data_IF_261182706609
#
_entry.id   IF_261182706609
#
_cell.length_a   1.000
_cell.length_b   1.000
_cell.length_c   1.000
_cell.angle_alpha   90.00
_cell.angle_beta   90.00
_cell.angle_gamma   90.00
#
_symmetry.space_group_name_H-M   'P 1'
#
loop_
_entity.id
_entity.type
_entity.pdbx_description
1 polymer ?
#
# COMPACT_ATOMS: atom_id res chain seq x y z
N UNK A 1 -19.24 -13.61 24.26
CA UNK A 1 -18.29 -13.04 25.24
C UNK A 1 -17.92 -11.86 24.02
N UNK A 2 -19.33 -10.37 24.51
CA UNK A 2 -18.04 -9.42 23.58
C UNK A 2 -16.84 -9.14 24.56
N UNK A 3 -15.95 -9.09 23.63
CA UNK A 3 -14.69 -8.42 23.95
C UNK A 3 -14.71 -6.62 24.08
N UNK A 4 -15.38 -6.59 25.27
CA UNK A 4 -15.17 -5.02 25.34
C UNK A 4 -14.46 -4.14 25.05
N UNK A 5 -12.85 -5.06 25.09
CA UNK A 5 -11.16 -4.73 25.02
C UNK A 5 -11.23 -3.65 23.84
N UNK A 6 -11.79 -4.08 22.45
CA UNK A 6 -11.60 -3.74 21.52
C UNK A 6 -12.67 -2.01 21.23
N UNK A 7 -13.35 -1.28 22.28
CA UNK A 7 -14.18 -0.60 21.64
C UNK A 7 -13.95 0.28 22.54
N UNK A 8 -13.56 1.85 22.23
CA UNK A 8 -13.07 2.65 22.77
C UNK A 8 -14.26 3.72 23.06
N UNK A 9 -13.90 4.24 24.19
CA UNK A 9 -15.04 5.72 24.94
C UNK A 9 -15.39 7.24 24.00
N UNK A 10 -14.46 7.31 23.40
CA UNK A 10 -14.51 8.69 22.58
C UNK A 10 -14.15 8.59 21.21
N UNK A 11 -14.15 9.00 20.53
CA UNK A 11 -13.77 9.62 18.78
C UNK A 11 -11.98 9.71 19.20
N UNK A 12 -11.70 10.56 19.83
CA UNK A 12 -10.03 10.85 19.95
C UNK A 12 -9.22 9.67 20.63
N UNK A 13 -9.91 9.24 21.17
CA UNK A 13 -9.18 7.68 22.06
C UNK A 13 -9.42 6.57 20.97
N UNK A 14 -10.03 6.47 19.79
CA UNK A 14 -10.11 5.47 18.65
C UNK A 14 -9.18 6.16 17.87
N UNK A 15 -8.73 7.11 17.61
CA UNK A 15 -7.82 7.72 16.43
C UNK A 15 -6.79 7.68 17.01
N UNK A 16 -6.53 8.13 18.04
CA UNK A 16 -5.14 7.47 19.12
C UNK A 16 -4.68 6.08 18.92
N UNK A 17 -5.70 5.40 19.10
CA UNK A 17 -5.48 4.29 18.99
C UNK A 17 -5.25 3.19 17.37
N UNK A 18 -5.77 4.02 16.51
CA UNK A 18 -5.38 3.67 14.95
C UNK A 18 -4.55 4.24 14.48
N UNK A 19 -3.74 5.38 15.49
CA UNK A 19 -2.35 6.03 14.90
C UNK A 19 -1.13 4.45 15.45
N UNK A 20 -1.60 4.27 16.74
CA UNK A 20 -0.30 3.66 17.38
C UNK A 20 -0.45 2.14 17.26
N UNK A 21 -1.57 1.83 16.60
CA UNK A 21 -1.59 0.01 16.15
C UNK A 21 -1.27 -0.31 14.69
N UNK A 22 -0.26 0.81 14.23
CA UNK A 22 0.66 0.13 12.87
C UNK A 22 -0.13 -0.32 12.25
N UNK A 23 -1.33 -0.12 11.67
CA UNK A 23 -2.57 -1.04 10.65
C UNK A 23 -3.06 -2.15 11.00
N UNK A 24 -3.00 -2.46 12.16
CA UNK A 24 -3.17 -3.55 12.93
C UNK A 24 -4.71 -3.54 13.93
N UNK A 25 -5.38 -2.12 13.44
CA UNK A 25 -6.71 -1.75 14.02
C UNK A 25 -7.12 -0.63 13.12
N UNK A 26 -8.50 -0.76 12.96
CA UNK A 26 -9.56 -0.29 12.56
C UNK A 26 -10.48 0.14 13.67
N UNK A 27 -10.67 1.91 13.05
CA UNK A 27 -12.23 2.00 13.97
C UNK A 27 -13.08 2.48 13.35
N UNK A 28 -14.49 2.15 13.34
CA UNK A 28 -15.72 2.16 12.83
C UNK A 28 -16.32 3.65 13.78
N UNK A 29 -16.82 4.41 12.41
CA UNK A 29 -16.96 5.72 13.01
C UNK A 29 -18.12 6.38 12.18
N UNK A 30 -19.22 7.21 12.59
CA UNK A 30 -19.89 8.01 11.40
C UNK A 30 -19.20 8.61 10.11
N UNK A 31 -19.71 8.18 9.19
CA UNK A 31 -18.69 8.66 7.44
C UNK A 31 -18.18 9.96 7.84
N UNK A 32 -19.45 10.96 7.85
CA UNK A 32 -19.27 12.59 7.39
C UNK A 32 -18.18 13.00 8.74
N UNK A 33 -17.84 12.59 9.62
CA UNK A 33 -17.02 12.96 10.64
C UNK A 33 -15.64 12.23 10.28
N UNK A 34 -15.55 10.90 9.74
CA UNK A 34 -14.33 10.44 9.04
C UNK A 34 -13.64 11.19 8.30
N UNK A 35 -14.98 11.35 7.03
CA UNK A 35 -14.41 11.92 5.65
C UNK A 35 -13.76 13.68 6.23
N UNK A 36 -14.15 14.62 7.00
CA UNK A 36 -13.38 15.66 8.05
C UNK A 36 -12.14 15.13 8.76
N UNK A 37 -12.63 14.22 9.32
CA UNK A 37 -10.97 14.17 10.33
C UNK A 37 -10.11 13.86 9.17
N UNK A 38 -10.20 12.88 8.02
CA UNK A 38 -9.33 12.49 7.29
C UNK A 38 -8.80 13.42 6.52
N UNK A 39 -9.65 14.62 6.11
CA UNK A 39 -8.98 16.04 5.10
C UNK A 39 -8.34 16.96 5.89
N UNK A 40 -8.02 16.17 7.55
CA UNK A 40 -7.00 17.27 8.69
C UNK A 40 -5.69 16.56 8.81
N UNK A 41 -4.64 18.08 9.29
CA UNK A 41 -3.59 17.59 9.48
C UNK A 41 -3.44 16.43 10.05
N UNK A 42 -2.77 15.30 10.49
CA UNK A 42 -1.54 15.37 9.89
C UNK A 42 -1.76 14.23 8.46
N UNK A 43 -2.75 13.70 7.74
CA UNK A 43 -2.99 13.32 7.08
C UNK A 43 -2.25 11.61 7.11
N UNK A 44 -2.75 10.95 8.22
CA UNK A 44 -2.18 10.07 8.42
C UNK A 44 -3.48 9.18 8.93
N UNK A 45 -4.48 9.61 8.30
CA UNK A 45 -5.45 8.50 8.74
C UNK A 45 -6.46 8.29 6.88
N UNK A 46 -7.11 7.46 6.73
CA UNK A 46 -7.38 6.84 5.83
C UNK A 46 -9.26 6.19 5.82
N UNK A 47 -9.84 6.68 5.28
CA UNK A 47 -11.46 5.90 5.47
C UNK A 47 -11.29 4.87 4.02
N UNK A 48 -11.25 3.60 4.43
CA UNK A 48 -11.45 2.39 3.39
C UNK A 48 -12.87 2.34 2.72
N UNK A 49 -13.91 2.54 3.49
CA UNK A 49 -15.57 2.11 3.08
C UNK A 49 -16.47 2.79 3.92
N UNK A 50 -17.11 2.34 3.42
CA UNK A 50 -18.55 2.50 4.17
C UNK A 50 -19.56 1.28 4.54
N UNK A 51 -20.60 1.28 5.84
CA UNK A 51 -21.05 0.16 6.28
C UNK A 51 -22.46 0.57 6.18
N UNK A 52 -22.96 1.27 5.54
CA UNK A 52 -24.47 1.39 5.46
C UNK A 52 -24.72 3.14 5.41
N UNK A 53 -26.15 3.11 4.95
CA UNK A 53 -26.50 4.64 4.80
C UNK A 53 -27.10 5.42 6.19
N UNK A 54 -26.18 6.41 6.84
CA UNK A 54 -26.36 7.37 7.24
C UNK A 54 -26.85 8.82 6.88
N UNK A 55 -27.88 9.51 7.69
CA UNK A 55 -28.23 10.37 7.85
C UNK A 55 -28.89 11.45 8.83
N UNK A 56 -28.41 12.73 8.74
CA UNK A 56 -29.33 13.83 9.35
C UNK A 56 -30.19 14.33 9.46
N UNK A 57 -30.78 14.70 10.75
CA UNK A 57 -32.15 15.17 10.06
C UNK A 57 -32.55 16.36 10.87
N UNK A 58 -33.47 17.78 10.62
CA UNK A 58 -34.26 18.58 11.39
C UNK A 58 -35.24 18.01 12.20
N UNK A 59 -35.16 17.86 13.62
CA UNK A 59 -36.22 17.51 13.99
C UNK A 59 -36.94 18.72 15.30
N UNK A 60 -38.49 18.91 14.92
CA UNK A 60 -39.21 19.74 15.51
C UNK A 60 -39.85 19.26 16.36
N UNK A 61 -40.65 19.90 17.47
CA UNK A 61 -41.59 19.44 18.36
C UNK A 61 -42.92 19.18 17.54
N UNK A 62 -43.39 18.20 17.44
CA UNK A 62 -44.78 17.55 17.57
C UNK A 62 -45.51 18.31 17.21
N UNK A 63 -46.48 18.22 16.23
CA UNK A 63 -47.39 19.38 15.66
C UNK A 63 -47.18 21.05 15.53
N UNK A 64 -45.55 21.34 15.42
CA UNK A 64 -45.20 22.48 15.25
C UNK A 64 -45.42 22.90 13.49
N UNK A 65 -45.83 24.16 13.67
CA UNK A 65 -46.12 24.51 12.42
C UNK A 65 -45.33 24.89 11.09
N UNK A 66 -43.82 24.94 11.73
CA UNK A 66 -42.41 25.18 11.52
C UNK A 66 -42.38 24.02 10.92
N UNK A 67 -42.92 22.32 10.53
CA UNK A 67 -42.27 21.39 10.44
C UNK A 67 -42.28 21.51 9.26
N UNK A 68 -43.12 21.96 8.28
CA UNK A 68 -43.73 21.57 7.19
C UNK A 68 -42.75 23.06 6.51
N UNK A 69 -42.53 24.19 6.92
CA UNK A 69 -41.88 25.77 6.55
C UNK A 69 -40.38 24.77 6.81
N UNK A 70 -40.01 24.67 7.70
CA UNK A 70 -38.21 23.91 7.44
C UNK A 70 -38.20 22.86 6.23
N UNK A 71 -39.05 22.04 6.22
CA UNK A 71 -39.13 21.21 5.40
C UNK A 71 -38.84 21.46 3.75
N UNK A 72 -40.13 22.08 3.25
CA UNK A 72 -39.88 23.26 2.24
C UNK A 72 -38.33 23.79 2.07
N UNK A 73 -38.01 24.13 3.48
CA UNK A 73 -36.85 25.56 2.87
C UNK A 73 -35.35 24.36 2.31
N UNK A 74 -35.30 22.97 3.45
CA UNK A 74 -34.07 22.48 3.25
C UNK A 74 -34.12 21.63 1.39
N UNK A 75 -35.40 21.15 1.07
CA UNK A 75 -35.72 20.72 -0.51
C UNK A 75 -34.85 22.01 -0.96
N UNK A 76 -35.64 23.33 -1.20
CA UNK A 76 -35.27 24.71 -1.99
C UNK A 76 -33.69 24.56 -1.84
N UNK A 77 -33.07 24.24 -0.75
CA UNK A 77 -32.07 24.43 -1.01
C UNK A 77 -30.56 23.32 -1.33
N UNK A 78 -31.35 22.47 -0.95
CA UNK A 78 -30.73 21.08 -1.65
C UNK A 78 -31.03 21.02 -3.48
N UNK A 79 -32.30 21.75 -3.73
CA UNK A 79 -32.63 22.10 -5.79
C UNK A 79 -31.07 23.42 -5.92
N UNK A 80 -30.80 24.08 -5.27
CA UNK A 80 -30.11 25.38 -5.20
C UNK A 80 -28.41 25.16 -5.10
N UNK A 81 -28.37 23.78 -4.66
CA UNK A 81 -26.87 23.20 -4.26
C UNK A 81 -26.06 23.67 -3.32
N UNK A 82 -26.78 24.78 -2.40
CA UNK A 82 -26.04 25.44 -1.38
C UNK A 82 -25.65 24.81 -0.64
N UNK A 83 -26.23 23.54 0.16
CA UNK A 83 -25.72 22.54 1.19
C UNK A 83 -24.60 22.49 0.55
N UNK A 84 -24.91 21.40 -0.79
CA UNK A 84 -23.25 21.28 -1.18
C UNK A 84 -22.12 22.35 -1.10
N UNK A 85 -22.52 22.94 -1.45
CA UNK A 85 -21.34 24.42 -1.61
C UNK A 85 -20.59 24.11 0.27
N UNK A 86 -21.70 24.72 0.65
CA UNK A 86 -21.47 24.53 2.50
C UNK A 86 -20.72 23.50 2.91
N UNK A 87 -21.08 21.67 1.91
CA UNK A 87 -20.19 20.85 2.61
C UNK A 87 -18.92 20.80 2.29
N UNK A 88 -18.39 21.24 1.13
CA UNK A 88 -17.49 21.74 0.20
C UNK A 88 -16.43 22.56 1.25
N UNK A 89 -17.15 23.88 1.70
CA UNK A 89 -16.80 24.82 2.18
C UNK A 89 -16.00 24.60 3.68
N UNK A 90 -16.86 24.06 4.30
CA UNK A 90 -16.49 23.41 5.88
C UNK A 90 -15.84 21.98 5.66
N UNK A 91 -15.93 20.92 5.34
CA UNK A 91 -15.88 19.59 5.20
C UNK A 91 -14.30 19.06 4.53
N UNK A 92 -14.02 19.98 3.87
CA UNK A 92 -12.42 20.07 3.21
C UNK A 92 -11.49 20.62 4.38
N UNK A 93 -10.43 20.20 4.33
CA UNK A 93 -9.42 20.33 4.98
C UNK A 93 -8.08 20.13 4.04
N UNK A 94 -7.33 20.72 4.27
CA UNK A 94 -5.38 20.73 3.77
C UNK A 94 -5.27 19.37 3.21
N UNK A 95 -5.66 18.17 3.89
CA UNK A 95 -4.99 16.79 3.40
C UNK A 95 -5.49 16.35 2.64
N UNK A 96 -6.74 16.93 1.70
CA UNK A 96 -7.62 16.76 0.54
C UNK A 96 -6.76 16.18 -0.59
N UNK A 97 -7.27 14.46 -0.77
CA UNK A 97 -6.41 14.23 -2.01
C UNK A 97 -8.13 14.22 -3.02
N UNK A 98 -7.54 14.63 -4.25
CA UNK A 98 -8.79 14.77 -5.22
C UNK A 98 -9.65 13.33 -5.59
N UNK A 99 -8.84 12.03 -4.99
CA UNK A 99 -9.21 11.47 -4.82
C UNK A 99 -10.92 10.40 -4.14
N UNK A 100 -10.74 11.42 -3.38
CA UNK A 100 -11.67 10.95 -2.20
C UNK A 100 -13.24 11.67 -2.34
N UNK A 101 -13.33 12.49 -3.46
CA UNK A 101 -14.91 13.34 -3.75
C UNK A 101 -15.36 11.99 -4.87
N UNK A 102 -14.54 11.38 -5.42
CA UNK A 102 -14.73 11.07 -6.41
C UNK A 102 -15.15 9.42 -6.30
N UNK A 103 -14.51 9.32 -4.85
CA UNK A 103 -14.83 7.54 -4.35
C UNK A 103 -16.34 7.79 -3.35
N UNK A 104 -16.33 9.20 -2.67
CA UNK A 104 -17.43 9.34 -1.86
C UNK A 104 -18.86 9.78 -2.68
N UNK A 105 -18.57 10.16 -3.61
CA UNK A 105 -19.74 10.51 -4.17
C UNK A 105 -21.04 9.52 -5.34
N UNK A 106 -19.57 8.87 -5.79
CA UNK A 106 -19.84 7.97 -6.90
C UNK A 106 -20.68 6.51 -6.37
N UNK A 107 -20.27 6.31 -5.02
CA UNK A 107 -20.68 4.74 -4.57
C UNK A 107 -20.47 3.74 -5.51
N UNK A 108 -18.72 3.50 -5.99
CA UNK A 108 -18.05 2.34 -6.47
C UNK A 108 -17.04 2.32 -5.47
N UNK A 109 -17.23 0.66 -5.20
CA UNK A 109 -16.52 -0.27 -4.37
C UNK A 109 -14.77 0.44 -4.46
N UNK A 110 -14.36 1.33 -3.30
CA UNK A 110 -13.06 1.25 -3.17
C UNK A 110 -11.74 0.43 -3.45
N UNK A 111 -11.59 -0.70 -4.24
CA UNK A 111 -11.02 -1.80 -4.52
C UNK A 111 -10.57 -1.32 -5.78
N UNK A 112 -12.23 -1.32 -6.51
CA UNK A 112 -12.18 -1.32 -8.64
C UNK A 112 -11.14 0.11 -9.05
N UNK A 113 -10.83 0.97 -8.03
CA UNK A 113 -10.22 2.27 -8.61
C UNK A 113 -8.91 2.00 -8.11
N UNK A 114 -8.73 1.50 -6.64
CA UNK A 114 -7.25 1.13 -6.61
C UNK A 114 -6.45 0.19 -7.44
N UNK A 115 -7.19 -0.56 -7.95
CA UNK A 115 -6.57 -1.67 -8.93
C UNK A 115 -5.83 -0.63 -10.08
N UNK A 116 -6.84 0.34 -10.43
CA UNK A 116 -6.58 0.89 -11.75
C UNK A 116 -5.40 1.85 -11.77
N UNK A 117 -5.50 2.74 -10.30
CA UNK A 117 -4.31 3.29 -10.02
C UNK A 117 -3.11 2.96 -9.95
N UNK A 118 -2.97 1.32 -9.41
CA UNK A 118 -2.26 0.14 -9.27
C UNK A 118 -1.38 0.46 -10.67
N UNK A 119 -2.03 0.05 -11.49
CA UNK A 119 -1.72 0.25 -12.87
C UNK A 119 -0.99 1.39 -13.80
N UNK A 120 -1.60 2.58 -13.24
CA UNK A 120 -0.77 3.74 -13.48
C UNK A 120 0.64 3.82 -12.76
N UNK A 121 0.74 3.11 -11.27
CA UNK A 121 2.06 3.16 -10.57
C UNK A 121 3.00 2.54 -11.30
N UNK A 122 2.44 1.25 -11.88
CA UNK A 122 3.77 0.69 -12.83
C UNK A 122 4.04 1.18 -13.93
N UNK A 123 3.18 2.40 -14.41
CA UNK A 123 3.82 3.29 -15.38
C UNK A 123 4.83 4.05 -15.19
N UNK A 124 5.13 4.26 -14.36
CA UNK A 124 6.65 5.05 -13.92
C UNK A 124 7.53 4.41 -13.45
N UNK A 125 8.92 4.17 -14.30
CA UNK A 125 9.98 3.37 -14.63
C UNK A 125 10.93 3.83 -13.14
N UNK A 126 10.96 2.96 -12.24
CA UNK A 126 11.57 2.90 -10.84
C UNK A 126 12.90 2.04 -11.14
N UNK A 127 13.99 2.29 -11.28
CA UNK A 127 15.52 0.78 -10.84
C UNK A 127 14.49 0.27 -10.23
N UNK A 128 14.02 0.55 -8.80
CA UNK A 128 13.75 -0.61 -8.11
C UNK A 128 12.92 -1.58 -8.37
N UNK A 129 12.13 -1.52 -9.57
CA UNK A 129 11.25 -2.60 -10.40
C UNK A 129 12.68 -3.77 -10.82
N UNK A 130 13.69 -3.10 -11.46
CA UNK A 130 14.59 -3.95 -12.36
C UNK A 130 15.33 -4.28 -12.11
N UNK A 131 15.54 -3.79 -10.13
CA UNK A 131 16.76 -4.59 -8.98
C UNK A 131 16.47 -6.50 -9.13
N UNK A 132 15.35 -7.00 -9.39
CA UNK A 132 15.40 -8.40 -9.12
C UNK A 132 15.86 -9.28 -10.47
N UNK A 133 15.68 -8.25 -11.62
CA UNK A 133 16.43 -9.20 -12.72
C UNK A 133 17.70 -8.92 -12.65
N UNK A 134 18.04 -7.75 -12.38
CA UNK A 134 19.33 -7.46 -12.40
C UNK A 134 20.38 -8.22 -11.32
N UNK A 135 19.62 -8.49 -10.54
CA UNK A 135 20.20 -9.06 -8.89
C UNK A 135 20.54 -10.43 -9.47
N UNK A 136 19.82 -11.05 -10.28
CA UNK A 136 19.64 -12.63 -10.64
C UNK A 136 20.49 -12.58 -12.04
N UNK A 137 20.85 -11.98 -12.93
CA UNK A 137 21.76 -11.79 -13.64
C UNK A 137 22.99 -11.64 -12.84
N UNK A 138 23.63 -10.84 -11.77
CA UNK A 138 24.82 -11.34 -11.79
C UNK A 138 24.87 -12.02 -10.64
N UNK A 139 24.37 -12.79 -10.15
CA UNK A 139 24.30 -13.88 -9.52
C UNK A 139 24.85 -15.09 -10.22
N UNK A 140 23.90 -15.01 -11.68
CA UNK A 140 24.54 -16.30 -12.48
C UNK A 140 25.75 -16.17 -13.20
N UNK A 141 26.25 -14.94 -13.06
CA UNK A 141 27.09 -14.19 -13.98
C UNK A 141 28.47 -15.02 -12.72
N UNK A 142 28.38 -14.50 -11.66
CA UNK A 142 29.04 -14.77 -10.52
C UNK A 142 29.20 -16.93 -10.65
N UNK A 143 28.18 -16.89 -10.47
CA UNK A 143 28.10 -19.03 -10.60
C UNK A 143 28.51 -19.32 -11.97
N UNK A 144 28.65 -18.91 -12.84
CA UNK A 144 29.51 -18.90 -13.93
C UNK A 144 31.01 -19.05 -14.22
N UNK A 145 31.26 -18.06 -13.82
CA UNK A 145 32.69 -17.42 -13.55
C UNK A 145 33.35 -18.36 -12.65
N UNK A 146 32.55 -18.87 -11.41
CA UNK A 146 33.54 -18.96 -10.90
C UNK A 146 33.60 -20.79 -10.57
N UNK A 147 32.53 -21.46 -11.95
CA UNK A 147 32.62 -22.43 -12.36
C UNK A 147 33.80 -23.44 -13.55
N UNK A 148 33.61 -21.62 -13.94
CA UNK A 148 34.95 -21.89 -15.32
C UNK A 148 36.13 -21.79 -14.30
N UNK A 149 36.37 -21.07 -13.35
CA UNK A 149 37.77 -20.83 -13.11
C UNK A 149 38.12 -22.18 -12.23
N UNK A 150 37.14 -22.82 -11.88
CA UNK A 150 37.47 -24.07 -10.91
C UNK A 150 37.81 -25.36 -12.12
N UNK A 151 37.32 -25.68 -12.86
CA UNK A 151 37.76 -26.28 -13.93
C UNK A 151 38.66 -25.94 -14.63
N UNK A 152 39.17 -24.20 -15.08
CA UNK A 152 40.68 -24.38 -15.60
C UNK A 152 42.30 -24.62 -14.37
N UNK A 153 41.43 -24.48 -13.15
CA UNK A 153 42.63 -24.86 -11.89
C UNK A 153 43.04 -26.51 -12.02
N UNK A 154 41.66 -27.18 -11.73
CA UNK A 154 41.32 -28.78 -12.41
C UNK A 154 42.57 -29.33 -13.39
N UNK A 155 42.33 -28.66 -14.66
CA UNK A 155 42.55 -29.16 -16.09
C UNK A 155 43.96 -28.86 -15.92
N UNK A 156 44.33 -27.86 -15.19
CA UNK A 156 46.14 -27.54 -14.83
C UNK A 156 46.58 -28.37 -13.79
N UNK A 157 46.00 -28.80 -13.31
CA UNK A 157 46.51 -29.63 -12.19
C UNK A 157 46.91 -30.52 -12.49
N UNK A 158 45.57 -31.06 -13.52
CA UNK A 158 46.12 -32.47 -13.90
C UNK A 158 47.35 -32.61 -15.30
N UNK A 159 47.49 -31.41 -16.04
CA UNK A 159 48.58 -31.08 -16.95
C UNK A 159 50.19 -31.37 -16.02
N UNK A 160 49.78 -30.84 -15.15
CA UNK A 160 51.14 -30.81 -13.71
C UNK A 160 51.39 -32.05 -13.35
N UNK A 161 50.59 -33.02 -13.31
CA UNK A 161 50.60 -34.18 -12.58
C UNK A 161 51.33 -34.99 -14.02
N UNK A 162 50.96 -34.95 -15.24
CA UNK A 162 51.88 -35.36 -16.15
C UNK A 162 52.69 -35.35 -16.64
N UNK A 163 53.19 -33.94 -15.88
CA UNK A 163 54.80 -33.61 -16.16
C UNK A 163 55.62 -34.05 -15.06
N UNK A 164 55.17 -34.28 -14.12
CA UNK A 164 55.70 -34.75 -12.87
C UNK A 164 55.95 -36.27 -12.82
N UNK A 165 55.49 -37.05 -13.90
CA UNK A 165 55.30 -38.63 -13.72
C UNK A 165 55.85 -38.90 -14.71
N UNK A 166 56.49 -38.27 -15.72
CA UNK A 166 57.71 -38.57 -16.77
C UNK A 166 59.30 -38.33 -16.43
N UNK A 167 59.31 -37.91 -15.39
CA UNK A 167 60.77 -37.47 -15.14
C UNK A 167 61.87 -38.72 -14.22
N UNK A 168 61.19 -40.18 -13.81
CA UNK A 168 61.51 -41.09 -13.34
C UNK A 168 62.01 -42.26 -13.95
N UNK A 169 62.29 -42.28 -15.67
CA UNK A 169 62.32 -43.54 -16.02
C UNK A 169 63.06 -43.45 -17.28
N UNK A 170 64.21 -42.43 -16.76
CA UNK A 170 65.59 -42.64 -17.89
C UNK A 170 66.74 -42.83 -17.41
N UNK A 171 66.61 -43.60 -15.94
CA UNK A 171 68.00 -44.07 -15.14
C UNK A 171 68.77 -45.67 -15.41
N UNK A 172 67.54 -46.34 -15.92
CA UNK A 172 67.87 -48.03 -16.09
C UNK A 172 67.89 -49.02 -17.13
N UNK A 173 68.40 -48.38 -18.27
CA UNK A 173 69.05 -48.74 -19.44
C UNK A 173 70.67 -48.55 -19.84
N UNK A 174 71.09 -48.59 -18.71
CA UNK A 174 72.92 -48.63 -18.94
C UNK A 174 73.19 -49.97 -17.86
N UNK A 175 72.24 -50.75 -18.42
CA UNK A 175 72.66 -52.34 -17.81
C UNK A 175 72.45 -53.38 -18.60
N UNK A 176 72.98 -53.05 -19.71
CA UNK A 176 72.87 -54.36 -20.64
C UNK A 176 73.78 -54.22 -22.16
N UNK A 177 74.75 -54.13 -21.94
CA UNK A 177 76.08 -54.86 -22.82
C UNK A 177 77.21 -54.37 -22.47
#
# INVERSE_FOLDING_TARGET
MKDQSVLTSSVSKGLKRVRESDGKYAFIMEGDLAEFLVSQKPCDLMVVGDIGDHSYSFVTQKNSLLSNEVNHAIISLQEMSVIKKIHEKWMLGECHTNIYWEVFMDGQAYFDKITSIHDDIFSGLNIGLFAGPLIILLIGMILAGSLLVAEVFLSGRDIKRHNIGGGGHQLRESFNE
#
